data_IF_753046518216
#
_entry.id   IF_753046518216
#
_cell.length_a   1.000
_cell.length_b   1.000
_cell.length_c   1.000
_cell.angle_alpha   90.00
_cell.angle_beta   90.00
_cell.angle_gamma   90.00
#
_symmetry.space_group_name_H-M   'P 1'
#
loop_
_entity.id
_entity.type
_entity.pdbx_description
1 polymer ?
#
# COMPACT_ATOMS: atom_id res chain seq x y z
N UNK A 1 33.52 -41.26 -51.86
CA UNK A 1 33.59 -39.90 -51.33
C UNK A 1 31.96 -39.50 -50.80
N UNK A 2 32.02 -39.55 -49.39
CA UNK A 2 30.58 -39.58 -48.98
C UNK A 2 30.93 -38.15 -48.23
N UNK A 3 29.54 -37.02 -48.79
CA UNK A 3 29.34 -35.51 -48.35
C UNK A 3 28.60 -35.65 -47.58
N UNK A 4 28.76 -35.12 -46.02
CA UNK A 4 28.58 -34.54 -45.16
C UNK A 4 27.51 -33.71 -45.18
N UNK A 5 25.96 -33.76 -44.91
CA UNK A 5 25.53 -32.06 -44.85
C UNK A 5 25.24 -31.74 -43.71
N UNK A 6 25.90 -30.60 -43.38
CA UNK A 6 25.75 -30.18 -42.14
C UNK A 6 24.64 -29.21 -42.05
N UNK A 7 23.08 -30.02 -41.80
CA UNK A 7 21.88 -29.01 -41.03
C UNK A 7 22.08 -27.97 -40.01
N UNK A 8 22.37 -26.68 -39.94
CA UNK A 8 22.67 -25.93 -39.45
C UNK A 8 20.61 -25.62 -38.86
N UNK A 9 20.44 -26.11 -37.54
CA UNK A 9 19.20 -25.51 -36.78
C UNK A 9 19.71 -24.51 -35.86
N UNK A 10 18.76 -23.52 -36.54
CA UNK A 10 18.60 -21.88 -35.96
C UNK A 10 17.59 -22.40 -34.95
N UNK A 11 18.07 -21.61 -33.59
CA UNK A 11 17.21 -21.36 -32.71
C UNK A 11 16.30 -20.23 -32.89
N UNK A 12 14.91 -20.48 -33.40
CA UNK A 12 13.68 -19.50 -33.27
C UNK A 12 13.55 -19.44 -32.20
N UNK A 13 13.99 -17.89 -31.65
CA UNK A 13 13.79 -17.40 -30.49
C UNK A 13 12.35 -16.75 -30.70
N UNK A 14 11.16 -17.37 -29.99
CA UNK A 14 10.23 -16.31 -30.17
C UNK A 14 10.27 -15.18 -29.23
N UNK A 15 10.29 -14.00 -29.61
CA UNK A 15 9.99 -12.40 -29.04
C UNK A 15 8.49 -12.71 -28.37
N UNK A 16 8.34 -13.15 -27.11
CA UNK A 16 7.19 -12.75 -26.78
C UNK A 16 6.74 -11.52 -26.21
N UNK A 17 6.37 -10.49 -27.12
CA UNK A 17 6.04 -9.03 -27.08
C UNK A 17 5.00 -9.08 -25.83
N UNK A 18 5.20 -9.09 -25.26
CA UNK A 18 4.37 -8.53 -23.69
C UNK A 18 4.03 -7.29 -24.22
N UNK A 19 2.70 -7.03 -24.92
CA UNK A 19 1.35 -5.91 -25.39
C UNK A 19 1.66 -5.36 -24.59
N UNK A 20 1.61 -4.17 -24.56
CA UNK A 20 1.96 -2.98 -23.63
C UNK A 20 0.00 -2.74 -23.50
N UNK A 21 -0.19 -3.10 -22.34
CA UNK A 21 -1.71 -2.25 -22.09
C UNK A 21 -1.59 -0.82 -22.38
N UNK A 22 -2.52 -0.78 -23.38
CA UNK A 22 -2.92 0.91 -23.40
C UNK A 22 -3.71 1.64 -22.76
N UNK A 23 -2.83 2.39 -21.73
CA UNK A 23 -3.37 3.11 -20.81
C UNK A 23 -4.72 4.17 -21.20
N UNK A 24 -5.78 4.21 -20.35
CA UNK A 24 -6.60 4.52 -20.36
C UNK A 24 -6.30 6.45 -20.23
N UNK A 25 -6.93 7.17 -20.99
CA UNK A 25 -6.95 8.35 -21.12
C UNK A 25 -7.56 8.67 -19.53
N UNK A 26 -7.67 10.52 -19.16
CA UNK A 26 -8.13 10.94 -17.97
C UNK A 26 -9.58 10.86 -18.07
N UNK A 27 -9.90 11.10 -19.03
CA UNK A 27 -11.31 11.46 -19.29
C UNK A 27 -12.03 10.07 -19.50
N UNK A 28 -11.30 9.06 -19.59
CA UNK A 28 -11.93 7.80 -19.49
C UNK A 28 -12.11 7.53 -18.19
N UNK A 29 -11.39 7.68 -17.35
CA UNK A 29 -10.91 7.52 -15.81
C UNK A 29 -11.85 8.71 -14.89
N UNK A 30 -12.24 9.65 -14.82
CA UNK A 30 -12.87 10.55 -14.59
C UNK A 30 -14.50 10.06 -14.73
N UNK A 31 -15.20 9.42 -13.72
CA UNK A 31 -16.56 9.67 -13.85
C UNK A 31 -16.93 10.39 -13.13
N UNK A 32 -18.25 11.27 -14.05
CA UNK A 32 -18.84 12.43 -13.25
C UNK A 32 -20.32 12.34 -13.18
N UNK A 33 -20.62 10.69 -13.75
CA UNK A 33 -22.17 10.29 -13.70
C UNK A 33 -22.16 10.20 -12.34
N UNK A 34 -21.19 8.87 -11.84
CA UNK A 34 -21.61 7.90 -10.46
C UNK A 34 -20.28 8.07 -9.88
N UNK A 35 -19.74 9.38 -9.58
CA UNK A 35 -18.30 8.96 -8.41
C UNK A 35 -18.16 8.87 -7.24
N UNK A 36 -17.29 7.66 -6.82
CA UNK A 36 -17.21 7.09 -5.89
C UNK A 36 -16.93 8.02 -4.72
N UNK A 37 -16.35 9.39 -5.06
CA UNK A 37 -16.34 10.03 -4.19
C UNK A 37 -17.16 10.40 -2.75
N UNK A 38 -18.70 10.92 -3.59
CA UNK A 38 -19.84 10.99 -2.95
C UNK A 38 -20.14 10.06 -1.65
N UNK A 39 -19.71 8.57 -2.04
CA UNK A 39 -20.15 7.44 -0.83
C UNK A 39 -18.99 7.41 0.34
N UNK A 40 -17.43 7.58 -0.36
CA UNK A 40 -16.51 7.88 0.54
C UNK A 40 -16.27 8.93 1.52
N UNK A 41 -16.95 10.26 0.86
CA UNK A 41 -16.92 11.47 1.61
C UNK A 41 -18.42 11.36 2.77
N UNK A 42 -19.60 10.54 2.48
CA UNK A 42 -20.22 10.25 3.36
C UNK A 42 -20.00 9.14 4.59
N UNK A 43 -19.01 8.15 4.23
CA UNK A 43 -17.96 7.12 5.60
C UNK A 43 -17.14 8.17 6.00
N UNK A 44 -16.53 9.29 5.48
CA UNK A 44 -16.07 10.32 6.37
C UNK A 44 -16.44 11.05 7.14
N UNK A 45 -17.50 11.81 6.62
CA UNK A 45 -18.14 12.47 7.29
C UNK A 45 -18.95 11.52 8.76
N UNK A 46 -19.62 10.43 8.61
CA UNK A 46 -20.25 9.55 9.53
C UNK A 46 -19.09 8.73 9.98
N UNK A 47 -17.46 8.80 10.29
CA UNK A 47 -16.43 8.18 10.56
C UNK A 47 -16.78 8.29 12.12
N UNK A 48 -16.56 6.83 12.83
CA UNK A 48 -16.53 7.55 14.64
C UNK A 48 -14.68 7.48 14.89
N UNK A 49 -13.82 6.95 13.97
CA UNK A 49 -12.65 7.41 13.99
C UNK A 49 -12.16 8.67 13.13
N UNK A 50 -11.53 9.47 13.85
CA UNK A 50 -10.91 10.81 13.53
C UNK A 50 -10.12 10.49 11.45
N UNK A 51 -10.61 10.87 10.60
CA UNK A 51 -10.64 11.05 9.58
C UNK A 51 -10.28 12.97 8.79
N UNK A 52 -8.98 12.65 8.53
CA UNK A 52 -8.17 14.29 8.29
C UNK A 52 -7.56 14.17 6.63
N UNK A 53 -8.72 14.72 5.46
CA UNK A 53 -8.39 14.30 4.45
C UNK A 53 -7.39 15.80 4.46
N UNK A 54 -6.79 14.76 2.93
CA UNK A 54 -5.43 15.68 2.87
C UNK A 54 -5.18 16.73 1.55
N UNK A 55 -5.33 18.06 1.26
CA UNK A 55 -5.30 18.67 0.69
C UNK A 55 -4.80 17.88 -0.70
N UNK A 56 -5.69 17.92 -2.27
CA UNK A 56 -5.13 17.51 -3.16
C UNK A 56 -4.92 19.21 -4.27
N UNK A 57 -4.15 18.47 -4.74
CA UNK A 57 -3.15 19.33 -5.89
C UNK A 57 -3.82 18.43 -7.07
N UNK A 58 -4.87 19.41 -8.08
CA UNK A 58 -5.19 19.01 -9.25
C UNK A 58 -4.03 18.16 -10.42
N UNK A 59 -3.15 19.01 -10.68
CA UNK A 59 -2.66 18.16 -11.43
C UNK A 59 -1.35 16.95 -10.91
N UNK A 60 -1.15 17.06 -9.47
CA UNK A 60 -0.61 15.69 -8.80
C UNK A 60 -1.89 14.11 -8.79
N UNK A 61 -2.99 14.89 -8.72
CA UNK A 61 -4.19 13.72 -8.67
C UNK A 61 -4.34 13.08 -10.23
N UNK A 62 -4.74 14.18 -11.39
CA UNK A 62 -4.41 13.80 -12.26
C UNK A 62 -3.33 12.82 -12.93
N UNK A 63 -2.29 13.29 -12.56
CA UNK A 63 -1.17 11.79 -12.59
C UNK A 63 -1.13 10.98 -12.03
N UNK A 64 -1.56 11.46 -11.05
CA UNK A 64 -1.78 9.53 -9.67
C UNK A 64 -2.95 8.86 -10.66
N UNK A 65 -4.55 9.67 -10.55
CA UNK A 65 -4.82 8.78 -11.42
C UNK A 65 -4.80 8.20 -12.50
N UNK A 66 -3.94 9.07 -13.85
CA UNK A 66 -3.25 8.26 -14.96
C UNK A 66 -2.60 7.19 -14.53
N UNK A 67 -1.59 7.03 -14.06
CA UNK A 67 -0.34 6.29 -13.37
C UNK A 67 -1.00 4.71 -12.27
N UNK A 68 -2.24 5.28 -11.66
CA UNK A 68 -2.71 4.21 -11.41
C UNK A 68 -4.09 3.25 -12.02
N UNK A 69 -4.04 3.86 -13.38
CA UNK A 69 -5.62 3.31 -14.07
C UNK A 69 -6.73 2.91 -13.31
N UNK A 70 -7.09 3.12 -12.21
CA UNK A 70 -8.33 2.85 -11.99
C UNK A 70 -9.65 4.35 -11.72
N UNK A 71 -10.77 4.31 -12.07
CA UNK A 71 -11.27 5.07 -12.29
C UNK A 71 -11.84 5.79 -10.93
N UNK A 72 -12.72 6.77 -11.14
CA UNK A 72 -12.99 7.85 -9.71
C UNK A 72 -14.36 7.47 -9.54
N UNK A 73 -15.19 5.97 -10.30
CA UNK A 73 -16.45 5.31 -9.91
C UNK A 73 -15.67 4.75 -8.41
N UNK A 74 -14.61 4.10 -8.01
CA UNK A 74 -14.31 3.06 -7.55
C UNK A 74 -14.20 3.95 -6.35
N UNK A 75 -14.14 3.35 -4.69
CA UNK A 75 -13.56 4.19 -3.74
C UNK A 75 -12.07 4.48 -4.05
N UNK A 76 -11.20 3.96 -4.19
CA UNK A 76 -9.54 3.54 -4.35
C UNK A 76 -9.40 4.79 -5.69
N UNK A 77 -9.81 4.92 -6.36
CA UNK A 77 -10.07 6.13 -7.66
C UNK A 77 -10.85 7.20 -6.85
N UNK A 78 -11.83 7.38 -6.36
CA UNK A 78 -11.95 8.89 -5.70
C UNK A 78 -11.24 9.07 -4.71
N UNK A 79 -10.39 8.15 -4.04
CA UNK A 79 -9.28 8.44 -3.07
C UNK A 79 -8.13 8.77 -3.14
N UNK A 80 -7.68 8.38 -4.58
CA UNK A 80 -6.49 8.80 -5.46
C UNK A 80 -6.46 10.34 -6.20
N UNK A 81 -8.03 10.67 -6.54
CA UNK A 81 -8.08 11.95 -7.65
C UNK A 81 -8.87 12.98 -6.58
N UNK A 82 -9.14 12.63 -5.23
CA UNK A 82 -10.19 13.78 -4.35
C UNK A 82 -9.12 14.04 -3.52
N UNK A 83 -8.30 13.51 -3.16
CA UNK A 83 -7.10 13.71 -2.09
C UNK A 83 -5.86 13.44 -2.00
N UNK A 84 -5.22 13.98 -1.51
CA UNK A 84 -3.99 14.17 -1.22
C UNK A 84 -3.24 12.71 -0.06
N UNK A 85 -4.18 12.05 0.09
CA UNK A 85 -4.08 11.13 1.35
C UNK A 85 -5.30 11.21 2.27
N UNK A 86 -5.38 9.88 2.89
CA UNK A 86 -6.25 9.81 4.69
C UNK A 86 -5.71 9.47 5.11
N UNK A 87 -5.72 10.57 6.60
CA UNK A 87 -4.92 10.42 7.76
C UNK A 87 -5.80 9.86 8.71
N UNK A 88 -6.02 8.81 9.21
CA UNK A 88 -6.86 8.19 10.33
C UNK A 88 -6.08 8.01 11.74
N UNK A 89 -7.15 8.31 12.60
CA UNK A 89 -6.37 8.49 14.22
C UNK A 89 -5.32 8.88 14.06
N UNK A 90 -5.40 10.50 13.54
CA UNK A 90 -3.84 11.15 13.98
C UNK A 90 -3.34 11.22 13.18
N UNK A 91 -2.88 10.33 11.86
CA UNK A 91 -2.02 9.93 11.22
C UNK A 91 -0.98 8.73 11.84
N UNK A 92 -2.27 7.43 12.71
CA UNK A 92 -1.54 6.21 13.41
C UNK A 92 -1.43 5.27 11.69
N UNK A 93 -3.02 5.87 11.24
CA UNK A 93 -3.17 4.76 9.67
C UNK A 93 -3.03 5.80 8.34
N UNK A 94 -2.32 5.78 7.61
CA UNK A 94 -2.31 6.67 6.32
C UNK A 94 -2.48 6.16 5.32
N UNK A 95 -3.65 6.04 5.00
CA UNK A 95 -4.20 5.99 2.81
C UNK A 95 -3.57 6.78 2.21
N UNK A 96 -2.81 5.69 1.06
CA UNK A 96 -2.43 6.61 0.38
C UNK A 96 -3.14 7.16 -0.64
N UNK A 97 -3.03 8.55 -1.38
CA UNK A 97 -3.92 9.43 -2.17
C UNK A 97 -2.98 9.61 -3.67
N UNK A 98 -3.38 10.82 -4.08
CA UNK A 98 -2.27 11.72 -4.77
C UNK A 98 -1.17 12.39 -4.18
N UNK A 99 -1.10 12.37 -3.16
CA UNK A 99 0.30 13.06 -2.51
C UNK A 99 0.00 14.36 -2.08
N UNK A 100 0.60 14.90 -0.83
CA UNK A 100 0.57 16.09 -0.39
C UNK A 100 1.92 16.79 0.32
N UNK A 101 1.86 18.04 0.89
CA UNK A 101 3.21 19.04 1.64
C UNK A 101 3.42 17.87 2.58
N UNK A 102 2.26 17.41 3.25
CA UNK A 102 1.94 16.54 4.65
C UNK A 102 1.95 15.15 4.55
N UNK A 103 1.57 14.33 3.13
CA UNK A 103 2.17 13.58 3.07
C UNK A 103 2.36 12.86 1.46
N UNK A 104 4.21 12.80 1.04
CA UNK A 104 4.32 13.18 0.18
C UNK A 104 4.67 11.95 -0.98
N UNK A 105 4.20 10.82 -0.43
CA UNK A 105 3.76 9.85 -1.22
C UNK A 105 2.71 9.75 -2.21
N UNK A 106 2.12 9.72 -3.59
CA UNK A 106 1.21 9.05 -4.07
C UNK A 106 1.20 7.50 -4.18
N UNK A 107 0.32 6.96 -4.32
CA UNK A 107 -0.14 5.21 -4.50
C UNK A 107 0.37 5.08 -5.46
N UNK A 108 0.54 5.56 -6.81
CA UNK A 108 1.25 5.07 -7.85
C UNK A 108 2.84 5.10 -7.62
N UNK A 109 3.31 6.17 -7.42
CA UNK A 109 5.10 6.77 -6.98
C UNK A 109 5.64 5.60 -5.78
N UNK A 110 4.72 5.24 -4.67
CA UNK A 110 5.06 4.57 -3.79
C UNK A 110 5.28 3.05 -4.18
N UNK A 111 4.00 2.66 -5.55
CA UNK A 111 4.62 1.18 -5.62
C UNK A 111 5.11 1.05 -6.73
N UNK A 112 5.60 1.97 -7.82
CA UNK A 112 6.89 1.64 -8.64
C UNK A 112 7.92 1.98 -8.10
N UNK A 113 8.95 0.54 -8.76
CA UNK A 113 9.92 -0.26 -8.19
C UNK A 113 9.71 -0.96 -7.17
N UNK A 114 8.56 -1.50 -6.94
CA UNK A 114 8.05 -2.37 -5.67
C UNK A 114 7.51 -3.59 -5.55
N UNK A 115 6.34 -2.98 -6.71
CA UNK A 115 4.88 -3.76 -7.27
C UNK A 115 4.64 -3.70 -8.83
N UNK A 116 5.64 -3.11 -9.51
CA UNK A 116 5.58 -2.68 -10.87
C UNK A 116 6.38 -1.86 -11.22
N UNK A 117 7.21 -2.13 -12.56
CA UNK A 117 8.13 -1.29 -12.83
C UNK A 117 7.72 0.09 -13.76
N UNK A 118 7.31 -0.49 -14.51
CA UNK A 118 6.31 0.60 -15.45
C UNK A 118 4.79 0.46 -15.11
N UNK A 119 4.60 2.25 -15.15
CA UNK A 119 3.20 2.88 -14.94
C UNK A 119 1.97 1.59 -16.03
N UNK A 120 1.04 1.68 -15.62
CA UNK A 120 0.27 0.54 -16.16
C UNK A 120 0.59 -0.94 -16.58
N UNK A 121 1.85 -1.17 -16.16
CA UNK A 121 1.54 -2.70 -16.28
C UNK A 121 0.51 -3.47 -14.64
N UNK A 122 0.01 -4.51 -14.91
CA UNK A 122 -0.80 -5.53 -14.04
C UNK A 122 0.25 -5.58 -12.72
N UNK A 123 0.16 -5.13 -11.60
CA UNK A 123 0.50 -5.46 -10.04
C UNK A 123 0.25 -7.08 -9.26
N UNK A 124 0.57 -7.44 -9.37
CA UNK A 124 0.44 -8.65 -8.38
C UNK A 124 -0.08 -8.19 -7.21
N UNK A 125 0.33 -6.96 -6.42
CA UNK A 125 -0.69 -6.61 -5.05
C UNK A 125 -0.13 -5.02 -5.48
N UNK A 126 -0.70 -4.17 -4.47
CA UNK A 126 -0.53 -2.92 -4.64
C UNK A 126 -0.39 -2.22 -3.11
N UNK A 127 0.85 -1.75 -2.51
CA UNK A 127 0.51 -1.08 -1.09
C UNK A 127 -0.03 0.37 -1.24
N UNK A 128 -1.61 -0.06 -0.40
CA UNK A 128 -2.77 1.11 -0.28
C UNK A 128 -2.52 1.89 0.67
N UNK A 129 -2.01 1.69 2.44
CA UNK A 129 -2.03 2.14 4.22
C UNK A 129 -0.49 1.61 4.10
N UNK A 130 -0.28 2.28 5.23
CA UNK A 130 1.02 2.15 5.89
C UNK A 130 0.91 2.55 7.06
N UNK A 131 1.04 2.04 8.72
CA UNK A 131 0.71 2.62 9.78
C UNK A 131 2.04 3.32 10.61
N UNK A 132 1.65 4.20 11.74
CA UNK A 132 2.99 4.29 12.21
C UNK A 132 3.54 3.78 13.12
N UNK A 133 3.71 2.46 13.00
CA UNK A 133 4.50 1.07 13.37
C UNK A 133 5.40 0.74 12.02
N UNK A 134 4.92 1.05 11.11
CA UNK A 134 5.85 -0.22 9.85
C UNK A 134 4.65 -0.95 9.28
N UNK A 135 3.49 -1.16 9.72
CA UNK A 135 2.46 -2.30 8.87
C UNK A 135 2.65 -1.70 7.78
N UNK A 136 2.23 -2.60 6.57
CA UNK A 136 1.60 -2.25 5.45
C UNK A 136 0.32 -2.58 4.92
N UNK A 137 -0.28 -2.07 4.81
CA UNK A 137 -1.84 -2.78 4.29
C UNK A 137 -1.79 -2.94 2.32
N UNK A 138 -1.99 -4.15 1.64
CA UNK A 138 -1.92 -4.33 0.57
C UNK A 138 -2.90 -5.22 0.00
N UNK A 139 -3.71 -4.48 -0.97
CA UNK A 139 -4.28 -4.88 -1.69
C UNK A 139 -4.04 -6.21 -2.86
N UNK A 140 -4.15 -7.38 -2.95
CA UNK A 140 -4.37 -8.62 -3.50
C UNK A 140 -4.46 -8.56 -5.27
N UNK A 141 -3.17 -8.75 -5.57
CA UNK A 141 -3.73 -9.02 -7.03
C UNK A 141 -3.47 -10.24 -7.66
N UNK A 142 -3.14 -11.00 -6.97
CA UNK A 142 -2.83 -12.43 -7.21
C UNK A 142 -1.63 -12.84 -6.39
N UNK A 143 -0.87 -11.78 -6.23
CA UNK A 143 0.45 -12.17 -5.60
C UNK A 143 0.57 -12.68 -4.24
N UNK A 144 -0.53 -12.90 -3.50
CA UNK A 144 -0.38 -13.23 -2.37
C UNK A 144 -1.10 -14.39 -1.68
N UNK A 145 -2.07 -14.38 -2.82
CA UNK A 145 -3.37 -15.47 -2.62
C UNK A 145 -4.00 -15.85 -3.68
N UNK A 146 -5.29 -16.62 -3.94
CA UNK A 146 -6.36 -16.86 -5.10
C UNK A 146 -7.52 -15.98 -4.18
N UNK A 147 -7.32 -15.32 -3.48
CA UNK A 147 -8.18 -14.43 -3.16
C UNK A 147 -8.32 -12.91 -3.68
N UNK A 148 -8.58 -12.59 -4.86
CA UNK A 148 -8.46 -11.30 -5.80
C UNK A 148 -9.15 -10.12 -5.05
N UNK A 149 -8.41 -8.94 -4.82
CA UNK A 149 -9.06 -7.85 -4.36
C UNK A 149 -9.39 -7.59 -2.75
N UNK A 150 -8.70 -8.75 -1.93
CA UNK A 150 -8.72 -8.47 -0.95
C UNK A 150 -7.79 -8.17 0.10
N UNK A 151 -7.32 -7.38 0.88
CA UNK A 151 -6.33 -6.85 1.77
C UNK A 151 -5.20 -7.21 2.97
N UNK A 152 -4.20 -7.32 2.53
CA UNK A 152 -3.25 -7.88 3.54
C UNK A 152 -2.53 -6.90 4.17
N UNK A 153 -2.32 -7.57 5.87
CA UNK A 153 -1.78 -6.76 6.52
C UNK A 153 -0.07 -6.74 6.47
N UNK A 154 0.86 -5.96 5.81
CA UNK A 154 1.96 -7.09 6.76
C UNK A 154 2.63 -6.87 8.11
N UNK A 155 2.50 -7.71 8.88
CA UNK A 155 2.54 -7.26 10.23
C UNK A 155 3.64 -6.74 10.71
N UNK A 156 4.42 -5.94 11.67
CA UNK A 156 5.53 -5.79 11.85
C UNK A 156 5.96 -6.81 12.65
N UNK A 157 4.82 -7.43 13.84
CA UNK A 157 5.48 -8.01 14.96
C UNK A 157 5.65 -9.73 14.35
N UNK A 158 5.53 -10.28 13.64
CA UNK A 158 5.80 -11.30 12.76
C UNK A 158 6.30 -11.65 11.32
N UNK A 159 6.53 -10.43 10.58
CA UNK A 159 6.52 -10.34 9.21
C UNK A 159 5.82 -11.10 8.39
N UNK A 160 4.93 -11.14 8.49
CA UNK A 160 3.80 -11.82 7.75
C UNK A 160 2.52 -11.56 6.68
N UNK A 161 2.46 -11.91 5.60
CA UNK A 161 0.83 -11.05 5.15
C UNK A 161 -0.24 -11.93 5.49
N UNK A 162 -0.88 -10.96 6.23
CA UNK A 162 -2.11 -11.78 7.17
C UNK A 162 -3.02 -11.10 6.52
N UNK A 163 -4.00 -12.30 5.52
CA UNK A 163 -5.27 -11.23 5.55
C UNK A 163 -6.27 -10.87 6.28
N UNK A 164 -6.52 -10.34 6.11
CA UNK A 164 -8.04 -9.07 6.62
C UNK A 164 -9.34 -9.99 5.97
N UNK A 165 -9.69 -10.54 5.10
CA UNK A 165 -10.85 -10.91 4.40
C UNK A 165 -11.55 -9.40 3.67
N UNK A 166 -10.81 -8.19 3.94
CA UNK A 166 -11.43 -7.34 3.30
C UNK A 166 -11.65 -6.79 2.32
N UNK A 167 -12.65 -6.00 1.43
CA UNK A 167 -12.48 -5.69 -0.08
C UNK A 167 -11.57 -4.20 0.22
N UNK A 168 -11.19 -3.12 -0.86
CA UNK A 168 -10.73 -2.09 -0.36
C UNK A 168 -11.69 -1.16 0.19
N UNK A 169 -13.07 -1.50 -0.07
CA UNK A 169 -14.10 -0.91 0.47
C UNK A 169 -14.35 -0.80 1.86
N UNK A 170 -14.09 -2.14 2.19
CA UNK A 170 -14.25 -2.62 3.76
C UNK A 170 -13.41 -2.19 4.27
N UNK A 171 -12.30 -2.44 3.77
CA UNK A 171 -10.80 -1.63 4.89
C UNK A 171 -11.32 0.15 4.64
N UNK A 172 -11.88 0.77 4.11
CA UNK A 172 -11.69 2.19 4.49
C UNK A 172 -12.64 1.96 5.39
N UNK A 173 -13.78 1.12 5.58
CA UNK A 173 -14.64 1.75 6.29
C UNK A 173 -14.15 0.91 8.08
N UNK A 174 -13.33 -0.65 7.70
CA UNK A 174 -12.78 -0.80 8.89
C UNK A 174 -11.98 0.64 9.88
N UNK A 175 -10.66 1.15 8.73
CA UNK A 175 -10.32 2.17 9.10
C UNK A 175 -11.05 3.37 9.77
N UNK A 176 -12.57 3.29 9.18
CA UNK A 176 -13.50 4.83 9.94
C UNK A 176 -13.46 4.56 10.63
N UNK A 177 -14.42 3.38 11.35
CA UNK A 177 -15.71 2.88 11.95
C UNK A 177 -15.07 1.48 13.12
N UNK A 178 -14.11 0.66 12.86
CA UNK A 178 -13.37 -0.09 13.28
C UNK A 178 -13.29 0.22 14.80
N UNK A 179 -13.21 -0.43 16.12
CA UNK A 179 -12.07 -0.11 17.14
C UNK A 179 -10.60 -0.44 17.23
N UNK A 180 -10.51 0.84 16.29
CA UNK A 180 -8.79 0.76 16.50
C UNK A 180 -7.97 0.32 17.18
N UNK A 181 -8.08 1.02 18.39
CA UNK A 181 -7.91 0.78 20.22
C UNK A 181 -7.62 -1.29 20.48
N UNK A 182 -8.53 -1.50 20.21
CA UNK A 182 -8.30 -3.07 20.15
C UNK A 182 -7.64 -3.39 19.04
N UNK A 183 -7.91 -2.90 17.97
CA UNK A 183 -6.77 -3.97 16.64
C UNK A 183 -5.14 -3.90 17.10
N UNK A 184 -4.72 -2.35 17.60
CA UNK A 184 -3.77 -2.32 18.00
C UNK A 184 -3.36 -1.89 19.34
N UNK A 185 -3.88 -3.11 20.50
CA UNK A 185 -3.69 -2.63 21.78
C UNK A 185 -2.03 -3.53 22.24
N UNK A 186 -1.67 -4.17 21.08
CA UNK A 186 -0.79 -4.60 21.71
C UNK A 186 0.53 -3.89 21.17
N UNK A 187 -0.06 -2.68 20.37
CA UNK A 187 1.16 -2.11 19.50
C UNK A 187 1.13 -0.50 20.42
N UNK A 188 0.58 0.01 20.93
CA UNK A 188 0.08 1.30 21.52
C UNK A 188 0.78 1.51 22.24
N UNK A 189 2.28 2.28 23.21
CA UNK A 189 2.15 2.60 24.10
C UNK A 189 1.94 4.06 25.04
N UNK A 190 1.80 4.03 26.04
CA UNK A 190 1.50 4.69 27.29
C UNK A 190 1.59 6.30 26.30
N UNK A 191 2.61 6.57 25.63
CA UNK A 191 2.72 8.12 25.25
C UNK A 191 2.88 7.81 24.05
N UNK A 192 2.12 7.10 23.24
CA UNK A 192 1.96 6.93 21.93
C UNK A 192 0.97 8.02 20.80
N UNK A 193 -0.14 8.91 21.57
CA UNK A 193 -0.36 10.25 21.00
C UNK A 193 0.72 11.59 20.73
N UNK A 194 1.42 11.19 21.91
CA UNK A 194 1.97 12.60 22.09
C UNK A 194 3.61 11.97 20.82
N UNK A 195 3.93 10.68 20.98
CA UNK A 195 4.81 10.66 19.90
C UNK A 195 4.23 10.34 19.03
N UNK A 196 3.51 10.00 17.95
CA UNK A 196 2.77 10.17 16.81
C UNK A 196 2.13 11.99 16.34
N UNK A 197 2.11 12.53 17.25
CA UNK A 197 2.17 14.36 17.24
C UNK A 197 3.26 14.36 16.17
N UNK A 198 4.30 14.07 16.69
CA UNK A 198 5.63 14.65 16.27
C UNK A 198 6.17 13.86 15.39
N UNK A 199 5.61 13.02 14.39
CA UNK A 199 6.40 11.78 13.50
C UNK A 199 5.67 12.73 12.30
N UNK A 200 6.56 12.61 11.31
CA UNK A 200 6.00 12.78 9.71
C UNK A 200 5.33 11.44 9.07
N UNK A 201 4.99 11.93 8.07
CA UNK A 201 3.93 10.74 7.64
C UNK A 201 4.60 10.27 6.78
N UNK A 202 5.98 10.39 6.10
CA UNK A 202 6.98 9.31 5.51
C UNK A 202 8.19 8.78 6.44
N UNK A 203 7.55 9.18 7.46
CA UNK A 203 7.85 7.80 8.73
C UNK A 203 7.87 6.85 9.86
N UNK A 204 8.29 6.63 10.08
CA UNK A 204 7.83 5.17 11.19
C UNK A 204 8.01 5.37 12.18
N UNK A 205 7.93 4.70 13.87
CA UNK A 205 8.66 3.95 14.35
C UNK A 205 9.20 2.85 14.16
N UNK A 206 10.49 2.56 14.23
CA UNK A 206 11.25 1.24 14.54
C UNK A 206 11.97 0.86 15.80
N UNK A 207 11.18 -0.27 16.45
CA UNK A 207 11.42 -0.39 17.43
C UNK A 207 13.02 -2.07 17.85
N UNK A 208 13.24 -1.36 19.13
CA UNK A 208 14.25 -2.79 19.20
C UNK A 208 14.73 -2.72 20.78
N UNK A 209 14.26 -3.74 20.80
CA UNK A 209 14.25 -5.58 19.97
C UNK A 209 13.09 -5.08 19.02
N UNK A 210 13.12 -5.43 17.73
CA UNK A 210 12.18 -5.92 16.64
C UNK A 210 10.70 -6.39 16.99
N UNK A 211 9.64 -6.18 17.16
CA UNK A 211 8.29 -6.56 17.32
C UNK A 211 8.42 -7.96 17.14
N UNK A 212 8.75 -8.39 16.20
CA UNK A 212 8.95 -9.62 16.17
C UNK A 212 9.85 -11.00 16.74
N UNK A 213 10.42 -9.94 17.62
CA UNK A 213 11.52 -11.36 18.07
C UNK A 213 10.54 -11.27 19.59
N UNK A 214 11.10 -12.58 20.16
CA UNK A 214 10.64 -12.80 21.77
C UNK A 214 10.73 -11.53 22.86
N UNK A 215 11.51 -10.78 22.44
CA UNK A 215 12.42 -9.77 23.85
C UNK A 215 11.65 -8.32 23.18
N UNK A 216 10.95 -8.36 21.85
CA UNK A 216 10.27 -6.71 21.50
C UNK A 216 8.84 -7.02 21.12
N UNK A 217 8.24 -7.98 22.21
CA UNK A 217 6.24 -8.16 22.04
C UNK A 217 6.01 -7.17 23.27
N UNK A 218 6.79 -7.07 24.44
CA UNK A 218 6.26 -5.94 25.28
C UNK A 218 6.80 -4.73 24.51
N UNK A 219 6.21 -4.09 23.62
CA UNK A 219 6.58 -2.20 23.33
C UNK A 219 6.74 -1.35 23.61
N UNK A 220 6.39 -1.52 25.43
CA UNK A 220 6.77 -0.41 26.57
C UNK A 220 7.93 -0.28 27.12
N UNK A 221 8.69 -1.48 26.34
CA UNK A 221 10.16 -2.04 26.55
C UNK A 221 10.84 -1.68 25.60
N UNK A 222 10.70 -1.74 24.44
CA UNK A 222 11.55 -1.73 23.76
C UNK A 222 11.81 0.17 23.45
N UNK A 223 12.95 -0.13 23.04
CA UNK A 223 13.44 1.34 22.60
C UNK A 223 12.79 1.43 21.10
N UNK A 224 12.46 3.41 20.75
CA UNK A 224 11.87 3.34 19.43
C UNK A 224 12.73 4.48 19.02
N UNK A 225 12.67 4.78 17.60
CA UNK A 225 13.33 5.58 16.84
C UNK A 225 12.30 5.58 15.24
N UNK A 226 12.36 6.70 15.32
CA UNK A 226 11.49 7.49 13.86
C UNK A 226 12.99 7.62 12.90
N UNK A 227 12.48 6.45 11.70
CA UNK A 227 12.83 5.80 10.20
C UNK A 227 12.19 6.19 8.99
N UNK A 228 12.41 6.49 8.00
CA UNK A 228 11.88 6.38 6.82
C UNK A 228 11.29 5.35 6.53
N UNK A 229 9.53 5.48 6.17
CA UNK A 229 8.83 4.12 5.74
C UNK A 229 9.67 3.33 4.69
N UNK A 230 10.56 4.00 3.37
CA UNK A 230 11.43 3.46 2.74
C UNK A 230 11.98 2.48 3.01
N UNK A 231 12.71 2.87 4.42
CA UNK A 231 14.41 2.32 4.92
C UNK A 231 13.41 1.02 5.84
N UNK A 232 12.26 1.19 6.60
CA UNK A 232 11.70 0.51 7.53
C UNK A 232 11.42 -0.67 6.43
N UNK A 233 10.55 -0.40 5.06
CA UNK A 233 9.83 -1.55 4.58
C UNK A 233 11.07 -2.42 3.49
N UNK A 234 12.30 -1.87 3.36
CA UNK A 234 13.25 -2.67 2.64
C UNK A 234 13.41 -3.24 3.34
N UNK A 235 14.01 -2.41 4.87
CA UNK A 235 14.59 -3.66 6.07
C UNK A 235 13.39 -4.88 6.56
N UNK A 236 12.31 -4.80 6.25
CA UNK A 236 11.07 -5.74 6.62
C UNK A 236 11.11 -6.86 5.69
N UNK A 237 11.16 -6.46 4.04
CA UNK A 237 11.66 -7.41 2.79
C UNK A 237 13.07 -8.09 3.44
N UNK A 238 13.96 -7.37 4.00
CA UNK A 238 15.13 -8.51 3.52
C UNK A 238 14.59 -9.08 5.42
N UNK A 239 14.68 -9.03 6.11
CA UNK A 239 14.54 -9.79 7.22
C UNK A 239 13.14 -10.89 6.96
N UNK A 240 12.47 -10.69 6.07
CA UNK A 240 11.39 -11.93 5.48
C UNK A 240 12.08 -12.78 5.11
N UNK A 241 13.46 -12.36 4.00
CA UNK A 241 14.46 -13.24 3.20
C UNK A 241 14.98 -13.95 3.79
N UNK A 242 15.67 -13.50 4.94
CA UNK A 242 16.53 -13.88 6.08
C UNK A 242 15.94 -15.23 6.77
N UNK A 243 14.69 -14.80 7.13
CA UNK A 243 13.97 -15.92 8.02
C UNK A 243 13.14 -17.15 6.93
N UNK A 244 13.91 -16.50 5.49
CA UNK A 244 12.44 -17.72 4.51
C UNK A 244 11.25 -17.82 4.50
N UNK A 245 10.93 -16.34 4.81
CA UNK A 245 9.49 -16.41 5.14
C UNK A 245 8.72 -15.81 3.29
N UNK A 246 10.04 -15.83 2.78
CA UNK A 246 9.08 -15.28 0.90
C UNK A 246 9.19 -16.72 0.25
N UNK A 247 9.48 -17.84 0.96
CA UNK A 247 9.21 -18.97 0.00
C UNK A 247 7.74 -19.78 0.23
N UNK A 248 7.06 -19.11 0.85
CA UNK A 248 5.41 -20.09 0.54
C UNK A 248 4.79 -18.91 -1.27
N UNK A 249 4.53 -19.67 -2.02
CA UNK A 249 4.05 -19.31 -2.94
C UNK A 249 2.66 -20.53 -2.96
#
# INVERSE_FOLDING_TARGET
MMKFLIIIILPLFSLTTYGQTKMRSIDELVNNTDPGWIFVKEWIDSAKNKVEILPVDTNKAKDALYKTQVTTRSPMGAVVYMTGGLLVDNGWIRILGSGSDKLSRSLPEWNRGKTFEDYGQPASYLLIADDAIGGIFILNGGGLGSDLGKVYYLAPDNLEYEPLDLTYTDFLNFCFNNNLDEFYKDYRWANWKIDLAKLKSDQVFNFFPYLWTKQGKDINKASKKEVPIEEHYRLTLEFRKQLGLDTQK
#
